data_IF_047335945141
#
_entry.id   IF_047335945141
#
_cell.length_a   1.000
_cell.length_b   1.000
_cell.length_c   1.000
_cell.angle_alpha   90.00
_cell.angle_beta   90.00
_cell.angle_gamma   90.00
#
_symmetry.space_group_name_H-M   'P 1'
#
loop_
_entity.id
_entity.type
_entity.pdbx_description
1 polymer ?
#
# COMPACT_ATOMS: atom_id res chain seq x y z
N UNK A 1 108.44 14.63 -3.18
CA UNK A 1 107.06 14.67 -2.04
C UNK A 1 105.63 14.80 -3.55
N UNK A 2 104.78 14.39 -4.37
CA UNK A 2 103.74 14.82 -4.88
C UNK A 2 102.61 15.66 -4.09
N UNK A 3 102.25 15.99 -4.38
CA UNK A 3 100.71 16.99 -3.97
C UNK A 3 99.55 16.21 -4.61
N UNK A 4 98.80 15.50 -4.25
CA UNK A 4 98.01 14.98 -5.20
C UNK A 4 96.87 15.89 -4.90
N UNK A 5 96.26 16.96 -5.45
CA UNK A 5 94.93 17.61 -5.85
C UNK A 5 93.62 16.60 -5.98
N UNK A 6 92.53 16.51 -5.04
CA UNK A 6 91.80 16.13 -5.37
C UNK A 6 90.67 16.82 -5.83
N UNK A 7 90.29 17.26 -6.97
CA UNK A 7 89.59 17.81 -7.57
C UNK A 7 87.77 17.65 -7.68
N UNK A 8 87.27 17.93 -6.31
CA UNK A 8 85.72 17.77 -6.27
C UNK A 8 84.96 18.16 -7.72
N UNK A 9 84.96 17.37 -8.96
CA UNK A 9 84.30 17.86 -9.49
C UNK A 9 81.99 17.57 -9.28
N UNK A 10 81.71 18.67 -9.04
CA UNK A 10 80.23 18.64 -9.07
C UNK A 10 79.17 18.76 -10.14
N UNK A 11 79.32 17.25 -10.46
CA UNK A 11 78.68 16.33 -11.78
C UNK A 11 77.55 15.36 -11.57
N UNK A 12 76.46 15.76 -10.16
CA UNK A 12 75.48 15.06 -9.97
C UNK A 12 74.32 15.96 -9.80
N UNK A 13 74.09 16.96 -10.15
CA UNK A 13 72.68 17.83 -9.88
C UNK A 13 71.90 17.79 -11.16
N UNK A 14 71.98 17.22 -12.27
CA UNK A 14 71.16 17.37 -13.58
C UNK A 14 70.38 16.15 -14.06
N UNK A 15 70.60 15.07 -13.41
CA UNK A 15 69.42 13.98 -13.85
C UNK A 15 68.11 13.88 -13.18
N UNK A 16 68.27 14.24 -12.10
CA UNK A 16 66.90 14.65 -10.98
C UNK A 16 65.44 15.19 -11.17
N UNK A 17 66.31 16.37 -12.96
CA UNK A 17 64.97 17.31 -12.98
C UNK A 17 64.46 16.63 -14.48
N UNK A 18 65.45 15.61 -15.25
CA UNK A 18 64.56 15.21 -16.23
C UNK A 18 63.72 13.88 -15.84
N UNK A 19 64.08 13.01 -14.57
CA UNK A 19 63.15 12.31 -13.91
C UNK A 19 62.16 12.34 -13.36
N UNK A 20 62.14 13.47 -12.62
CA UNK A 20 61.01 14.07 -11.97
C UNK A 20 60.06 14.62 -13.29
N UNK A 21 60.10 14.89 -14.44
CA UNK A 21 59.33 15.42 -15.29
C UNK A 21 58.78 14.41 -16.13
N UNK A 22 59.75 13.58 -15.84
CA UNK A 22 59.22 11.98 -16.96
C UNK A 22 58.04 11.43 -15.94
N UNK A 23 58.49 10.98 -14.83
CA UNK A 23 57.87 10.90 -13.89
C UNK A 23 56.45 11.42 -13.49
N UNK A 24 56.32 12.74 -13.66
CA UNK A 24 55.11 13.57 -13.73
C UNK A 24 54.06 13.23 -14.98
N UNK A 25 54.73 13.19 -15.99
CA UNK A 25 54.09 12.97 -17.24
C UNK A 25 53.60 11.17 -17.05
N UNK A 26 54.49 10.20 -16.70
CA UNK A 26 53.98 9.09 -16.57
C UNK A 26 52.52 9.20 -15.37
N UNK A 27 52.99 9.64 -14.75
CA UNK A 27 51.54 9.57 -13.53
C UNK A 27 50.31 10.74 -14.08
N UNK A 28 50.73 11.52 -14.95
CA UNK A 28 49.85 12.47 -15.53
C UNK A 28 49.07 11.18 -16.87
N UNK A 29 49.96 10.52 -17.75
CA UNK A 29 48.91 9.77 -18.35
C UNK A 29 48.85 8.28 -18.04
N UNK A 30 48.80 8.12 -16.40
CA UNK A 30 48.04 6.63 -16.11
C UNK A 30 46.87 7.25 -15.23
N UNK A 31 47.18 8.55 -14.58
CA UNK A 31 45.75 9.36 -14.59
C UNK A 31 45.19 9.36 -15.08
N UNK A 32 45.31 10.04 -16.31
CA UNK A 32 44.39 10.55 -17.86
C UNK A 32 43.81 9.20 -18.39
N UNK A 33 44.49 7.38 -18.06
CA UNK A 33 43.86 6.65 -18.93
C UNK A 33 43.24 5.52 -18.31
N UNK A 34 43.87 5.73 -16.43
CA UNK A 34 43.48 4.74 -15.42
C UNK A 34 42.35 5.35 -14.05
N UNK A 35 42.41 6.74 -14.46
CA UNK A 35 41.79 7.26 -12.92
C UNK A 35 40.52 7.14 -12.72
N UNK A 36 39.63 6.56 -13.74
CA UNK A 36 38.55 5.82 -13.58
C UNK A 36 38.02 4.48 -13.35
N UNK A 37 39.64 3.45 -12.99
CA UNK A 37 39.89 2.51 -12.58
C UNK A 37 39.54 2.47 -10.92
N UNK A 38 39.59 3.70 -10.41
CA UNK A 38 39.83 3.78 -8.88
C UNK A 38 38.98 4.05 -7.84
N UNK A 39 37.30 4.04 -8.66
CA UNK A 39 36.39 4.10 -7.36
C UNK A 39 36.28 3.75 -6.24
N UNK A 40 36.58 4.10 -4.90
CA UNK A 40 36.04 3.25 -3.73
C UNK A 40 34.72 2.13 -3.77
N UNK A 41 34.46 0.99 -3.83
CA UNK A 41 33.59 0.31 -3.58
C UNK A 41 32.40 1.13 -2.95
N UNK A 42 31.50 1.08 -3.56
CA UNK A 42 30.06 1.90 -3.03
C UNK A 42 29.31 1.25 -2.04
N UNK A 43 28.97 2.12 -1.29
CA UNK A 43 28.25 1.20 -0.53
C UNK A 43 26.79 1.10 -0.23
N UNK A 44 25.85 0.18 0.32
CA UNK A 44 24.41 0.11 0.08
C UNK A 44 24.14 0.36 1.55
N UNK A 45 23.04 1.55 0.98
CA UNK A 45 22.02 2.25 2.07
C UNK A 45 21.21 2.29 2.33
N UNK A 46 19.54 1.49 2.15
CA UNK A 46 18.76 1.60 2.02
C UNK A 46 17.76 3.18 2.78
N UNK A 47 18.76 3.46 3.88
CA UNK A 47 18.12 4.51 4.75
C UNK A 47 17.83 5.65 4.04
N UNK A 48 18.89 5.75 3.21
CA UNK A 48 19.92 7.24 2.76
C UNK A 48 19.44 7.35 1.65
N UNK A 49 19.02 7.05 0.71
CA UNK A 49 18.83 6.33 -0.63
C UNK A 49 17.32 5.81 -1.43
N UNK A 50 16.42 5.49 -0.33
CA UNK A 50 15.13 4.43 -0.84
C UNK A 50 14.35 5.77 -1.32
N UNK A 51 13.77 5.87 -2.57
CA UNK A 51 12.72 7.00 -2.73
C UNK A 51 11.13 6.69 -2.21
N UNK A 52 10.48 7.47 -2.02
CA UNK A 52 8.99 7.30 -1.77
C UNK A 52 8.32 6.75 -3.32
N UNK A 53 7.57 5.49 -3.10
CA UNK A 53 7.00 4.93 -3.82
C UNK A 53 7.89 3.60 -4.61
N UNK A 54 8.86 3.52 -3.50
CA UNK A 54 9.46 2.16 -3.93
C UNK A 54 10.17 1.59 -2.74
N UNK A 55 9.99 0.28 -2.76
CA UNK A 55 10.62 -0.71 -2.02
C UNK A 55 12.34 -1.01 -2.16
N UNK A 56 12.67 -0.72 -1.40
CA UNK A 56 14.44 -1.04 -1.26
C UNK A 56 14.67 -2.39 -1.05
N UNK A 57 15.98 -3.41 -1.43
CA UNK A 57 15.93 -4.15 -0.59
C UNK A 57 17.67 -4.59 -0.56
N UNK A 58 18.64 -3.95 0.75
CA UNK A 58 19.83 -4.02 0.52
C UNK A 58 20.49 -5.36 -0.30
N UNK A 59 19.79 -6.31 -0.10
CA UNK A 59 20.42 -7.69 -0.82
C UNK A 59 20.53 -7.60 -1.79
N UNK A 60 19.97 -6.84 -2.53
CA UNK A 60 19.82 -6.70 -4.23
C UNK A 60 20.91 -6.35 -4.22
N UNK A 61 21.65 -7.34 -5.54
CA UNK A 61 22.50 -7.29 -5.80
C UNK A 61 23.28 -6.21 -6.93
N UNK A 62 24.08 -5.36 -6.69
CA UNK A 62 24.74 -4.50 -7.66
C UNK A 62 25.64 -5.43 -8.54
N UNK A 63 25.68 -5.04 -9.70
CA UNK A 63 26.58 -5.15 -10.69
C UNK A 63 27.22 -3.80 -10.78
N UNK A 64 28.87 -4.05 -10.98
CA UNK A 64 30.03 -3.06 -11.90
C UNK A 64 30.07 -4.05 -13.45
N UNK A 65 30.08 -2.48 -14.31
CA UNK A 65 30.45 -2.89 -15.70
C UNK A 65 31.50 -2.13 -16.07
N UNK A 66 32.87 -2.50 -16.49
CA UNK A 66 33.76 -1.74 -16.98
C UNK A 66 33.43 -1.24 -18.53
N UNK A 67 33.28 -0.03 -18.51
CA UNK A 67 32.94 0.80 -19.80
C UNK A 67 34.15 0.57 -20.95
N UNK A 68 34.38 0.00 -21.78
CA UNK A 68 35.88 0.16 -22.45
C UNK A 68 35.09 1.17 -23.86
N UNK A 69 36.03 2.77 -23.70
CA UNK A 69 35.40 4.00 -24.85
C UNK A 69 36.72 4.42 -25.10
N UNK A 70 37.33 4.72 -26.49
CA UNK A 70 38.57 5.53 -26.97
C UNK A 70 39.21 6.15 -25.81
N UNK A 71 40.36 5.21 -25.24
CA UNK A 71 40.99 5.88 -24.08
C UNK A 71 40.70 5.70 -22.52
N UNK A 72 39.54 5.45 -22.62
CA UNK A 72 39.15 5.68 -20.37
C UNK A 72 38.20 4.19 -20.60
N UNK A 73 38.95 3.80 -19.23
CA UNK A 73 38.59 2.36 -18.89
C UNK A 73 37.50 2.86 -16.98
N UNK A 74 35.86 2.98 -18.10
CA UNK A 74 35.21 3.80 -16.58
C UNK A 74 34.37 2.98 -16.29
N UNK A 75 34.40 2.43 -14.49
CA UNK A 75 33.27 1.69 -14.07
C UNK A 75 31.98 2.31 -14.14
N UNK A 76 30.67 1.70 -14.15
CA UNK A 76 29.46 1.54 -14.46
C UNK A 76 28.93 0.97 -13.16
N UNK A 77 28.23 1.39 -12.21
CA UNK A 77 27.18 0.43 -11.43
C UNK A 77 25.60 0.78 -11.46
N UNK A 78 24.90 -0.42 -11.11
CA UNK A 78 23.34 -0.70 -11.71
C UNK A 78 23.11 -1.85 -10.77
N UNK A 79 21.61 -1.82 -10.98
CA UNK A 79 20.87 -3.23 -10.60
C UNK A 79 21.65 -4.17 -11.52
N UNK A 80 21.56 -5.80 -10.64
CA UNK A 80 21.42 -6.72 -11.45
C UNK A 80 20.44 -7.30 -11.93
N UNK A 81 19.55 -6.71 -11.52
CA UNK A 81 17.87 -7.30 -11.36
C UNK A 81 17.63 -6.22 -12.57
N UNK A 82 17.22 -5.91 -13.67
CA UNK A 82 16.73 -5.75 -14.61
C UNK A 82 15.34 -5.26 -14.21
N UNK A 83 14.59 -5.24 -13.33
CA UNK A 83 13.15 -4.93 -13.15
C UNK A 83 13.44 -3.96 -12.47
N UNK A 84 14.76 -4.03 -11.34
CA UNK A 84 15.25 -3.16 -10.09
C UNK A 84 15.97 -1.91 -11.14
N UNK A 85 16.03 -0.30 -10.75
CA UNK A 85 16.74 0.87 -10.79
C UNK A 85 17.39 0.91 -9.36
N UNK A 86 18.92 1.91 -9.68
CA UNK A 86 19.71 2.27 -8.80
C UNK A 86 19.08 3.47 -8.50
N UNK A 87 18.46 3.52 -7.17
CA UNK A 87 18.39 4.76 -6.48
C UNK A 87 19.42 5.64 -5.60
N UNK A 88 19.57 6.64 -5.46
CA UNK A 88 20.97 7.60 -4.50
C UNK A 88 20.03 8.96 -4.12
N UNK A 89 20.46 8.94 -3.13
CA UNK A 89 19.70 9.92 -2.51
C UNK A 89 18.32 10.88 -2.58
N UNK A 90 17.24 9.63 -2.33
CA UNK A 90 16.10 9.23 -2.87
C UNK A 90 15.10 9.68 -3.70
N UNK A 91 16.55 9.44 -5.02
CA UNK A 91 15.85 9.82 -6.31
C UNK A 91 16.50 8.65 -7.36
N UNK A 92 15.42 8.25 -8.19
CA UNK A 92 15.78 6.66 -9.14
C UNK A 92 16.45 7.41 -10.45
N UNK A 93 18.34 7.10 -9.75
CA UNK A 93 18.95 7.35 -10.87
C UNK A 93 18.99 6.67 -12.10
N UNK A 94 18.97 5.11 -11.72
CA UNK A 94 18.85 3.67 -13.26
C UNK A 94 20.59 3.40 -13.04
N UNK A 95 21.95 3.99 -13.33
CA UNK A 95 23.09 3.84 -13.37
C UNK A 95 23.97 5.04 -12.47
N UNK A 96 25.32 5.02 -12.25
CA UNK A 96 25.85 5.68 -11.73
C UNK A 96 27.08 5.63 -12.23
N UNK A 97 28.27 6.76 -12.60
CA UNK A 97 29.45 6.11 -13.49
C UNK A 97 30.83 7.00 -12.32
N UNK A 98 31.97 6.22 -12.80
CA UNK A 98 33.11 6.30 -11.85
C UNK A 98 34.20 7.24 -12.88
N UNK A 99 33.86 8.40 -12.25
CA UNK A 99 34.68 9.53 -12.55
C UNK A 99 35.75 10.53 -12.05
N UNK A 100 36.97 10.69 -12.04
CA UNK A 100 38.24 11.34 -11.36
C UNK A 100 38.02 11.22 -9.49
N UNK A 101 37.84 9.23 -9.53
CA UNK A 101 37.56 8.27 -8.48
C UNK A 101 36.18 8.41 -7.15
N UNK A 102 35.52 9.57 -7.91
CA UNK A 102 34.21 9.65 -7.10
C UNK A 102 32.71 8.93 -7.94
N UNK A 103 31.70 8.48 -7.91
CA UNK A 103 30.74 8.06 -8.42
C UNK A 103 29.77 9.36 -8.62
N UNK A 104 29.22 9.54 -9.52
CA UNK A 104 28.93 10.53 -10.34
C UNK A 104 27.57 10.21 -11.14
N UNK A 105 26.55 11.03 -10.91
CA UNK A 105 25.18 10.74 -11.52
C UNK A 105 25.37 10.47 -12.91
N UNK A 106 24.68 9.51 -14.16
CA UNK A 106 24.99 9.93 -15.78
C UNK A 106 24.63 11.33 -16.36
N UNK A 107 23.56 11.65 -15.42
CA UNK A 107 22.99 13.48 -16.34
C UNK A 107 23.59 14.36 -15.67
N UNK A 108 23.90 14.00 -14.41
CA UNK A 108 24.83 15.52 -13.93
C UNK A 108 25.99 15.19 -12.89
N UNK A 109 27.27 14.76 -13.88
CA UNK A 109 28.62 14.89 -13.25
C UNK A 109 29.01 16.11 -12.01
N UNK A 110 28.10 16.82 -11.49
CA UNK A 110 28.42 17.50 -10.28
C UNK A 110 27.66 16.40 -8.99
N UNK A 111 26.87 15.78 -9.22
CA UNK A 111 26.04 15.37 -7.94
C UNK A 111 27.14 13.92 -7.94
N UNK A 112 27.56 13.88 -6.66
CA UNK A 112 29.26 12.47 -5.75
C UNK A 112 27.81 12.38 -5.42
N UNK A 113 28.10 10.40 -5.06
CA UNK A 113 27.54 9.44 -4.02
C UNK A 113 28.42 9.23 -3.64
N UNK A 114 28.38 8.65 -2.17
CA UNK A 114 29.08 6.89 -1.73
C UNK A 114 28.28 6.38 -1.46
N UNK A 115 26.68 5.98 -1.58
CA UNK A 115 26.20 4.95 -1.44
C UNK A 115 24.88 4.78 -2.24
N UNK A 116 24.39 3.45 -2.47
CA UNK A 116 23.11 3.78 -3.61
C UNK A 116 22.30 2.26 -2.85
N UNK A 117 21.03 2.30 -3.12
CA UNK A 117 20.45 1.14 -3.33
C UNK A 117 19.62 0.63 -4.43
N UNK A 118 19.19 -0.76 -4.61
CA UNK A 118 18.41 -0.65 -5.08
C UNK A 118 16.95 -0.48 -4.93
N UNK A 119 16.30 -0.29 -6.03
CA UNK A 119 14.60 0.00 -5.99
C UNK A 119 14.10 -0.44 -6.44
N UNK A 120 13.11 -0.70 -6.50
CA UNK A 120 11.42 -1.27 -7.28
C UNK A 120 10.49 -0.64 -7.17
N UNK A 121 9.37 -0.22 -7.77
CA UNK A 121 8.06 0.48 -7.76
C UNK A 121 7.09 -0.36 -7.11
N UNK A 122 6.70 0.50 -5.84
CA UNK A 122 5.38 -0.30 -4.82
C UNK A 122 4.91 1.04 -4.62
N UNK A 123 4.46 1.87 -5.71
CA UNK A 123 3.12 2.60 -5.80
C UNK A 123 1.73 2.06 -5.84
N UNK A 124 0.81 3.28 -6.30
CA UNK A 124 -0.68 3.29 -6.55
C UNK A 124 -0.69 2.33 -7.41
N UNK A 125 -0.10 2.03 -8.88
CA UNK A 125 -0.46 1.27 -10.18
C UNK A 125 0.04 -0.05 -9.99
N UNK A 126 1.27 -0.10 -8.94
CA UNK A 126 1.71 -1.37 -8.37
C UNK A 126 0.78 -2.80 -8.00
N UNK A 127 0.30 -2.67 -7.36
CA UNK A 127 -0.64 -3.90 -7.05
C UNK A 127 -1.96 -3.58 -7.56
N UNK A 128 -2.90 -4.35 -7.51
CA UNK A 128 -3.74 -4.32 -8.16
C UNK A 128 -5.49 -4.53 -6.50
N UNK A 129 -6.28 -2.64 -6.77
CA UNK A 129 -7.01 -2.16 -5.97
C UNK A 129 -8.02 -3.51 -5.95
N UNK A 130 -8.46 -4.21 -6.82
CA UNK A 130 -9.66 -5.07 -6.57
C UNK A 130 -9.61 -6.85 -7.70
N UNK A 131 -10.26 -7.57 -7.87
CA UNK A 131 -10.13 -8.44 -8.86
C UNK A 131 -11.53 -8.46 -9.28
N UNK A 132 -11.44 -8.20 -10.77
CA UNK A 132 -12.77 -7.80 -11.70
C UNK A 132 -13.98 -8.87 -11.82
N UNK A 133 -13.88 -10.28 -10.92
CA UNK A 133 -14.76 -11.25 -10.75
C UNK A 133 -14.93 -11.35 -9.78
N UNK A 134 -14.35 -10.57 -8.37
CA UNK A 134 -15.60 -11.17 -7.14
C UNK A 134 -16.29 -10.58 -7.21
N UNK A 135 -16.99 -11.44 -5.90
CA UNK A 135 -18.65 -10.93 -5.65
C UNK A 135 -18.49 -9.97 -4.84
N UNK A 136 -19.52 -8.64 -5.37
CA UNK A 136 -19.27 -7.55 -4.47
C UNK A 136 -20.23 -7.48 -3.57
N UNK A 137 -21.02 -8.14 -2.99
CA UNK A 137 -21.67 -8.62 -2.32
C UNK A 137 -20.80 -9.15 -0.84
N UNK A 138 -20.67 -8.32 -0.16
CA UNK A 138 -19.77 -8.32 1.14
C UNK A 138 -18.24 -8.09 1.13
N UNK A 139 -18.01 -7.02 0.13
CA UNK A 139 -16.32 -6.73 -0.55
C UNK A 139 -16.31 -5.44 -0.91
N UNK A 140 -15.24 -4.61 -0.73
CA UNK A 140 -15.44 -3.60 -1.59
C UNK A 140 -13.65 -3.37 -1.97
N UNK A 141 -13.56 -2.63 -3.06
CA UNK A 141 -11.98 -2.27 -3.62
C UNK A 141 -11.66 -1.41 -2.42
N UNK A 142 -10.16 -1.84 -2.82
CA UNK A 142 -9.42 -1.06 -1.92
C UNK A 142 -9.25 -0.26 -1.94
N UNK A 143 -9.35 1.06 -0.90
CA UNK A 143 -9.19 2.59 -0.89
C UNK A 143 -7.22 2.41 -0.66
N UNK A 144 -6.75 2.62 -1.91
CA UNK A 144 -4.95 2.93 -1.71
C UNK A 144 -4.53 4.21 -1.47
N UNK A 145 -4.17 4.12 -0.31
CA UNK A 145 -3.06 5.07 0.15
C UNK A 145 -2.15 5.42 -0.37
N UNK A 146 -1.79 6.49 -1.15
CA UNK A 146 -0.69 7.11 -2.03
C UNK A 146 0.77 6.67 -0.95
N UNK A 147 1.98 6.57 -1.64
CA UNK A 147 3.44 6.69 -0.87
C UNK A 147 3.37 7.78 -0.18
N UNK A 148 3.89 7.74 1.58
CA UNK A 148 4.42 8.89 2.53
C UNK A 148 6.10 8.63 2.45
N UNK A 149 6.60 9.64 3.76
CA UNK A 149 7.65 9.81 3.67
C UNK A 149 7.47 8.55 5.10
N UNK A 150 6.77 8.25 5.84
CA UNK A 150 6.78 7.26 6.87
C UNK A 150 6.65 5.78 6.16
N UNK A 151 5.81 5.84 5.14
CA UNK A 151 5.36 4.63 4.84
C UNK A 151 6.00 4.59 2.77
N UNK A 152 7.40 4.15 2.64
CA UNK A 152 7.85 4.18 1.31
C UNK A 152 7.00 3.81 0.62
N UNK A 153 6.23 2.72 0.74
CA UNK A 153 5.23 1.84 -0.50
C UNK A 153 3.22 2.42 -0.20
N UNK A 154 2.78 2.04 -1.40
CA UNK A 154 1.12 2.01 -1.18
C UNK A 154 1.01 1.40 -0.22
N UNK A 155 -0.14 1.83 1.02
CA UNK A 155 -0.92 1.14 1.27
C UNK A 155 -2.17 1.24 1.62
N UNK A 156 -2.75 0.20 1.87
CA UNK A 156 -4.51 0.19 2.24
C UNK A 156 -4.75 -0.01 3.73
N UNK A 157 -6.32 0.60 3.95
CA UNK A 157 -6.42 -0.06 5.20
C UNK A 157 -8.31 -0.75 5.23
N UNK A 158 -8.59 -1.47 6.13
CA UNK A 158 -9.56 -2.57 5.80
C UNK A 158 -10.25 -2.26 7.31
N UNK A 159 -11.04 -1.70 8.00
CA UNK A 159 -11.59 -1.48 9.38
C UNK A 159 -12.03 -2.45 9.76
N UNK A 160 -12.82 -3.78 8.39
CA UNK A 160 -13.47 -4.48 8.96
C UNK A 160 -12.49 -5.71 8.40
N UNK A 161 -11.47 -5.87 8.06
CA UNK A 161 -10.46 -6.86 7.87
C UNK A 161 -10.40 -7.14 6.23
N UNK A 162 -9.37 -7.90 5.69
CA UNK A 162 -8.62 -8.13 4.41
C UNK A 162 -9.89 -9.64 4.18
N UNK A 163 -10.33 -9.56 2.51
CA UNK A 163 -10.28 -10.50 2.10
C UNK A 163 -9.22 -10.64 0.87
N UNK A 164 -9.03 -11.73 1.08
CA UNK A 164 -8.17 -12.37 -0.33
C UNK A 164 -8.45 -12.90 -1.24
N UNK A 165 -7.93 -12.88 -2.47
CA UNK A 165 -8.61 -14.21 -3.75
C UNK A 165 -8.02 -14.31 -4.30
N UNK A 166 -8.16 -15.67 -5.40
CA UNK A 166 -7.83 -16.56 -5.69
C UNK A 166 -7.69 -15.46 -7.47
N UNK A 167 -6.82 -16.05 -8.39
CA UNK A 167 -6.84 -15.48 -9.74
C UNK A 167 -7.83 -15.78 -10.38
N UNK A 168 -8.81 -16.98 -10.42
CA UNK A 168 -10.33 -16.57 -10.89
C UNK A 168 -10.98 -15.76 -10.02
N UNK A 169 -11.05 -15.45 -8.78
CA UNK A 169 -11.56 -14.51 -8.43
C UNK A 169 -12.36 -15.02 -7.26
N UNK A 170 -11.88 -16.25 -6.85
CA UNK A 170 -12.99 -17.29 -5.86
C UNK A 170 -12.45 -16.19 -4.54
N UNK A 171 -13.31 -16.50 -3.51
CA UNK A 171 -12.84 -16.21 -1.90
C UNK A 171 -11.94 -17.20 -1.72
N UNK A 172 -10.51 -16.36 -1.14
CA UNK A 172 -9.32 -18.01 -0.92
C UNK A 172 -9.67 -17.61 0.99
N UNK A 173 -9.46 -16.31 1.42
CA UNK A 173 -9.19 -16.56 2.67
C UNK A 173 -9.59 -15.29 3.59
N UNK A 174 -9.93 -14.67 4.86
CA UNK A 174 -10.11 -13.68 5.46
C UNK A 174 -9.61 -13.52 6.45
N UNK A 175 -8.91 -12.34 6.88
CA UNK A 175 -7.34 -11.98 7.60
C UNK A 175 -7.70 -10.99 8.43
N UNK A 176 -7.57 -10.80 9.40
CA UNK A 176 -8.30 -10.12 10.35
C UNK A 176 -7.31 -8.96 10.97
N UNK A 177 -6.63 -8.60 10.27
CA UNK A 177 -5.37 -7.44 9.63
C UNK A 177 -6.35 -6.36 9.56
N UNK A 178 -5.91 -5.09 9.37
CA UNK A 178 -6.71 -4.03 9.31
C UNK A 178 -5.53 -2.86 8.15
N UNK A 179 -4.62 -3.42 7.82
CA UNK A 179 -4.03 -3.04 7.05
C UNK A 179 -2.90 -3.87 5.77
N UNK A 180 -2.45 -3.22 4.95
CA UNK A 180 -1.93 -4.20 3.57
C UNK A 180 -0.93 -2.83 3.33
N UNK A 181 0.36 -3.18 2.78
CA UNK A 181 1.48 -2.63 1.90
C UNK A 181 1.75 -3.60 0.33
N UNK A 182 1.89 -2.40 -0.78
CA UNK A 182 2.19 -2.76 -1.61
C UNK A 182 3.10 -3.39 -1.92
N UNK A 183 3.78 -4.64 -2.25
CA UNK A 183 5.14 -4.78 -2.39
C UNK A 183 5.88 -4.40 -3.94
N UNK A 184 7.15 -4.78 -3.97
CA UNK A 184 7.55 -4.52 -5.77
C UNK A 184 7.15 -5.80 -6.88
N UNK A 185 7.07 -6.68 -6.35
CA UNK A 185 6.36 -8.04 -6.57
C UNK A 185 5.07 -7.56 -7.26
N UNK A 186 4.30 -6.41 -6.84
CA UNK A 186 3.04 -6.36 -7.35
C UNK A 186 1.79 -6.98 -6.76
N UNK A 187 2.20 -7.67 -5.36
CA UNK A 187 1.08 -8.08 -4.43
C UNK A 187 1.24 -7.63 -3.31
N UNK A 188 0.23 -7.29 -2.32
CA UNK A 188 -0.19 -6.70 -1.33
C UNK A 188 0.44 -7.51 -0.14
N UNK A 189 1.42 -7.13 0.78
CA UNK A 189 1.81 -7.71 1.90
C UNK A 189 0.86 -7.94 3.16
N UNK A 190 0.46 -9.07 3.51
CA UNK A 190 -1.14 -8.90 4.73
C UNK A 190 -0.19 -9.92 5.29
N UNK A 191 -0.30 -9.89 6.44
CA UNK A 191 0.19 -10.37 7.86
C UNK A 191 2.00 -11.19 7.52
N UNK A 192 2.06 -12.53 7.38
CA UNK A 192 3.35 -12.72 6.77
C UNK A 192 3.23 -13.54 5.49
N UNK A 193 2.24 -13.19 4.45
CA UNK A 193 2.17 -13.66 3.45
C UNK A 193 2.11 -12.55 2.53
N UNK A 194 1.86 -12.99 0.91
CA UNK A 194 1.80 -12.12 -0.13
C UNK A 194 0.14 -12.32 -0.95
N UNK A 195 -0.01 -11.70 -1.20
CA UNK A 195 -1.25 -11.54 -2.14
C UNK A 195 -1.78 -11.13 -3.33
N UNK A 196 -1.97 -11.35 -4.48
CA UNK A 196 -2.22 -10.70 -5.64
C UNK A 196 -2.95 -9.93 -5.89
N UNK A 197 -4.58 -10.33 -5.17
CA UNK A 197 -5.68 -9.28 -5.13
C UNK A 197 -6.40 -9.96 -3.32
N UNK A 198 -6.67 -8.19 -3.34
CA UNK A 198 -7.22 -7.83 -1.42
C UNK A 198 -8.27 -7.78 -1.78
N UNK A 199 -9.15 -7.22 -0.85
CA UNK A 199 -10.30 -6.30 -1.37
C UNK A 199 -10.69 -6.25 0.54
N UNK A 200 -11.29 -4.86 1.05
CA UNK A 200 -11.86 -4.86 2.32
C UNK A 200 -13.00 -5.83 2.03
N UNK A 201 -13.12 -6.22 3.53
CA UNK A 201 -13.95 -6.69 4.19
C UNK A 201 -15.48 -5.76 4.45
N UNK A 202 -16.28 -5.57 3.64
CA UNK A 202 -17.48 -4.95 4.23
C UNK A 202 -18.19 -5.45 5.21
N UNK A 203 -18.77 -4.97 6.54
CA UNK A 203 -19.34 -5.25 7.57
C UNK A 203 -20.68 -6.32 6.96
N UNK A 204 -21.32 -5.90 5.98
CA UNK A 204 -22.32 -6.42 5.29
C UNK A 204 -23.01 -5.43 6.26
N UNK A 205 -22.65 -3.75 5.82
CA UNK A 205 -23.93 -3.00 5.99
C UNK A 205 -23.98 -3.09 4.78
N UNK A 206 -25.56 -4.64 4.85
CA UNK A 206 -26.68 -4.96 4.53
C UNK A 206 -27.37 -3.13 3.59
N UNK A 207 -26.95 -3.20 2.85
CA UNK A 207 -28.11 -1.95 2.23
C UNK A 207 -29.53 -2.76 2.21
N UNK A 208 -30.12 -1.64 3.34
CA UNK A 208 -31.29 -1.71 3.84
C UNK A 208 -31.91 -1.85 2.44
N UNK A 209 -32.51 -3.13 1.89
CA UNK A 209 -33.24 -3.02 0.54
C UNK A 209 -34.44 -2.37 1.27
N UNK A 210 -34.72 -1.38 0.48
CA UNK A 210 -36.23 -0.42 1.07
C UNK A 210 -37.19 -0.90 0.23
N UNK A 211 -38.30 -1.57 1.55
CA UNK A 211 -38.85 -2.24 1.12
C UNK A 211 -40.14 -1.05 -0.10
N UNK A 212 -40.52 -1.74 -0.69
CA UNK A 212 -41.51 -1.11 -1.03
C UNK A 212 -42.88 -0.28 -0.19
N UNK A 213 -43.16 0.70 -0.20
CA UNK A 213 -44.26 1.38 0.70
C UNK A 213 -45.22 0.37 0.66
N UNK A 214 -45.96 -0.01 -0.63
CA UNK A 214 -46.83 -0.93 -1.02
C UNK A 214 -46.82 -2.61 -0.50
N UNK A 215 -45.86 -2.68 -0.58
CA UNK A 215 -45.22 -4.22 0.18
C UNK A 215 -45.43 -4.07 1.79
N UNK A 216 -44.97 -3.46 2.48
CA UNK A 216 -44.42 -2.88 3.48
C UNK A 216 -45.97 -3.07 4.05
N UNK A 217 -47.12 -2.19 3.43
CA UNK A 217 -48.38 -1.13 4.16
C UNK A 217 -49.37 -2.77 3.73
N UNK A 218 -48.77 -3.85 2.73
CA UNK A 218 -49.17 -5.39 2.70
C UNK A 218 -48.97 -6.14 4.06
N UNK A 219 -48.03 -6.27 4.00
CA UNK A 219 -47.37 -6.97 5.13
C UNK A 219 -47.62 -6.30 6.51
N UNK A 220 -47.87 -5.64 6.78
CA UNK A 220 -48.62 -5.11 8.23
C UNK A 220 -49.86 -4.98 8.45
N UNK A 221 -50.76 -4.76 7.34
CA UNK A 221 -52.56 -5.05 7.48
C UNK A 221 -52.30 -6.69 7.58
N UNK A 222 -51.51 -7.16 7.00
CA UNK A 222 -51.59 -8.88 7.18
C UNK A 222 -51.83 -9.09 8.98
N UNK A 223 -50.45 -8.74 9.31
CA UNK A 223 -49.98 -8.58 10.94
C UNK A 223 -50.42 -8.69 12.05
N UNK A 224 -51.27 -6.88 11.25
CA UNK A 224 -51.87 -6.28 12.14
C UNK A 224 -53.62 -5.95 11.87
N UNK A 225 -54.53 -6.95 11.67
CA UNK A 225 -55.85 -6.66 10.94
C UNK A 225 -56.68 -6.12 11.60
N UNK A 226 -56.01 -5.71 12.73
CA UNK A 226 -57.17 -4.67 13.76
C UNK A 226 -56.76 -3.31 13.77
N UNK A 227 -55.63 -3.04 13.01
CA UNK A 227 -54.95 -1.40 13.17
C UNK A 227 -55.46 -1.03 11.65
N UNK A 228 -56.66 -0.53 11.47
CA UNK A 228 -57.38 0.35 10.22
C UNK A 228 -55.94 1.24 9.49
N UNK A 229 -55.44 1.70 9.76
CA UNK A 229 -54.95 2.98 9.44
C UNK A 229 -53.05 3.28 9.66
N UNK A 230 -52.84 1.66 9.53
CA UNK A 230 -51.23 1.41 9.86
C UNK A 230 -50.51 1.74 8.20
N UNK A 231 -50.04 2.45 8.07
CA UNK A 231 -49.25 3.18 6.76
C UNK A 231 -47.85 3.08 7.01
N UNK A 232 -47.07 2.28 6.03
CA UNK A 232 -45.27 2.43 6.25
C UNK A 232 -45.17 4.06 5.27
N UNK A 233 -44.10 4.37 6.06
CA UNK A 233 -43.37 5.54 5.47
C UNK A 233 -42.12 4.99 4.84
N UNK A 234 -41.85 5.03 4.23
CA UNK A 234 -40.67 4.99 3.11
C UNK A 234 -39.69 6.06 3.43
N UNK A 235 -39.53 6.17 4.87
CA UNK A 235 -38.09 7.76 4.33
C UNK A 235 -36.80 6.85 4.39
N UNK A 236 -36.40 7.30 2.97
CA UNK A 236 -34.64 7.00 2.95
C UNK A 236 -34.15 6.80 4.12
N UNK A 237 -33.55 5.74 4.50
CA UNK A 237 -32.65 5.41 5.61
C UNK A 237 -31.72 6.03 5.21
N UNK A 238 -31.28 7.00 5.36
CA UNK A 238 -29.70 8.13 5.25
C UNK A 238 -28.78 7.33 6.28
N UNK A 239 -28.42 5.88 6.31
CA UNK A 239 -27.24 5.59 6.97
C UNK A 239 -26.60 7.04 7.26
N UNK A 240 -26.90 8.13 7.30
CA UNK A 240 -25.78 9.26 7.97
C UNK A 240 -25.12 8.64 9.71
N UNK A 241 -23.82 8.63 9.64
CA UNK A 241 -23.46 8.65 11.25
C UNK A 241 -23.72 7.43 11.90
N UNK A 242 -23.79 6.35 11.34
CA UNK A 242 -24.26 5.00 12.64
C UNK A 242 -25.60 5.15 12.99
N UNK A 243 -26.84 5.64 12.21
CA UNK A 243 -28.06 5.75 12.87
C UNK A 243 -29.28 5.45 11.85
N UNK A 244 -30.06 4.72 12.15
CA UNK A 244 -31.58 4.70 11.62
C UNK A 244 -32.47 5.73 12.22
N UNK A 245 -32.57 7.17 11.80
CA UNK A 245 -33.48 8.02 11.72
C UNK A 245 -35.28 8.06 10.88
N UNK A 246 -35.93 7.99 11.44
CA UNK A 246 -37.45 7.64 11.31
C UNK A 246 -38.19 9.19 11.15
N UNK A 247 -38.81 9.70 10.07
CA UNK A 247 -39.31 10.93 9.61
C UNK A 247 -40.18 11.28 11.57
N UNK A 248 -40.85 11.99 11.57
CA UNK A 248 -41.65 12.90 12.64
C UNK A 248 -42.32 11.93 12.60
N UNK A 249 -42.97 11.61 13.40
CA UNK A 249 -43.85 10.73 14.15
C UNK A 249 -44.45 9.12 13.50
N UNK A 250 -43.13 8.85 13.43
CA UNK A 250 -42.62 7.49 12.99
C UNK A 250 -41.83 6.54 14.24
N UNK A 251 -42.04 5.15 13.94
CA UNK A 251 -41.14 4.39 14.49
C UNK A 251 -40.82 3.66 14.29
N UNK A 252 -39.32 3.42 14.60
CA UNK A 252 -38.14 2.09 13.53
C UNK A 252 -38.71 0.88 14.10
N UNK A 253 -38.88 0.16 12.69
CA UNK A 253 -39.76 -1.38 13.12
C UNK A 253 -38.75 -1.89 12.39
N UNK A 254 -38.48 -3.31 13.17
CA UNK A 254 -38.12 -4.60 12.05
C UNK A 254 -38.80 -5.31 12.00
N UNK A 255 -38.49 -6.13 10.38
CA UNK A 255 -39.78 -7.51 10.58
C UNK A 255 -38.42 -8.65 10.22
N UNK A 256 -38.72 -9.74 10.72
CA UNK A 256 -37.97 -10.75 9.94
C UNK A 256 -38.65 -11.76 9.08
N UNK A 257 -37.76 -11.95 7.87
CA UNK A 257 -38.33 -12.47 6.78
C UNK A 257 -37.47 -13.78 6.75
N UNK A 258 -38.44 -14.67 7.36
CA UNK A 258 -38.06 -16.14 7.26
C UNK A 258 -37.66 -17.11 5.47
N UNK A 259 -36.63 -16.83 4.88
CA UNK A 259 -36.86 -17.05 3.64
C UNK A 259 -36.91 -18.95 3.39
N UNK A 260 -36.76 -19.90 4.34
CA UNK A 260 -37.65 -20.63 4.77
C UNK A 260 -38.78 -21.47 4.85
N UNK A 261 -39.71 -19.99 5.39
CA UNK A 261 -41.29 -20.38 5.43
C UNK A 261 -42.15 -19.37 4.47
N UNK A 262 -41.13 -18.33 4.07
CA UNK A 262 -41.83 -17.05 2.94
C UNK A 262 -42.50 -16.38 4.07
N UNK A 263 -42.50 -16.41 5.71
CA UNK A 263 -43.58 -15.73 6.23
C UNK A 263 -42.61 -14.49 7.25
N UNK A 264 -43.31 -13.54 7.54
CA UNK A 264 -42.96 -12.51 7.98
C UNK A 264 -43.02 -12.79 9.36
N UNK A 265 -41.97 -11.90 10.25
CA UNK A 265 -42.37 -12.04 11.86
C UNK A 265 -42.38 -10.98 12.31
N UNK A 266 -42.63 -10.10 13.21
CA UNK A 266 -43.00 -9.28 14.00
C UNK A 266 -42.38 -9.16 14.91
N UNK A 267 -41.07 -8.06 14.82
CA UNK A 267 -39.45 -8.75 15.78
C UNK A 267 -39.90 -7.35 16.87
N UNK A 268 -41.06 -7.41 17.59
CA UNK A 268 -41.39 -5.59 18.34
C UNK A 268 -40.81 -4.38 18.09
N UNK A 269 -41.51 -3.18 18.25
CA UNK A 269 -41.13 -1.88 17.97
C UNK A 269 -39.90 -1.87 18.77
N UNK A 270 -39.28 -0.98 18.17
CA UNK A 270 -38.17 -0.31 19.14
C UNK A 270 -37.44 1.62 18.94
N UNK A 271 -37.03 1.73 20.14
CA UNK A 271 -37.19 2.85 20.35
C UNK A 271 -36.42 3.54 19.30
N UNK A 272 -35.05 2.87 19.45
CA UNK A 272 -34.14 3.37 18.46
C UNK A 272 -33.26 2.63 17.75
N UNK A 273 -32.34 2.67 16.70
CA UNK A 273 -31.88 1.38 16.39
C UNK A 273 -30.69 2.29 15.81
N UNK A 274 -29.23 2.28 17.01
CA UNK A 274 -28.49 2.58 16.78
C UNK A 274 -27.00 1.47 16.95
N UNK A 275 -25.90 1.87 15.20
CA UNK A 275 -24.89 1.49 15.31
C UNK A 275 -23.75 1.45 16.69
N UNK A 276 -23.51 0.10 16.85
CA UNK A 276 -22.58 0.54 18.23
C UNK A 276 -21.17 0.11 17.59
N UNK A 277 -20.23 0.85 17.10
CA UNK A 277 -18.62 1.11 17.08
C UNK A 277 -17.64 -0.25 17.94
N UNK A 278 -17.95 -0.48 19.15
CA UNK A 278 -17.32 -0.89 20.25
C UNK A 278 -17.81 -2.98 19.67
N UNK A 279 -19.19 -3.10 19.67
CA UNK A 279 -19.39 -4.02 19.25
C UNK A 279 -19.59 -5.12 17.41
N UNK A 280 -19.57 -3.17 16.87
CA UNK A 280 -19.28 -3.34 15.41
C UNK A 280 -20.65 -4.48 14.55
N UNK A 281 -21.96 -3.75 15.51
CA UNK A 281 -23.15 -4.10 15.36
C UNK A 281 -24.19 -3.29 14.97
N UNK A 282 -25.25 -3.44 14.64
CA UNK A 282 -26.58 -2.55 15.01
C UNK A 282 -27.23 -3.03 16.16
N UNK A 283 -27.41 -2.38 17.10
CA UNK A 283 -28.03 -2.70 18.54
C UNK A 283 -29.90 -1.49 18.36
N UNK A 284 -30.53 -2.47 18.74
CA UNK A 284 -32.05 -2.34 18.36
C UNK A 284 -32.36 -2.44 20.04
N UNK A 285 -32.77 -0.88 20.83
CA UNK A 285 -33.14 -0.29 21.60
C UNK A 285 -34.06 -0.74 22.41
N UNK A 286 -34.75 -0.94 22.96
CA UNK A 286 -36.44 -0.73 23.42
C UNK A 286 -36.57 -0.62 25.08
N UNK A 287 -37.58 -0.63 25.48
CA UNK A 287 -37.28 -0.39 27.08
C UNK A 287 -37.48 -1.51 27.72
N UNK A 288 -36.12 -1.80 28.45
CA UNK A 288 -35.95 -2.30 29.39
C UNK A 288 -34.43 -3.89 28.89
N UNK A 289 -34.43 -3.65 27.22
CA UNK A 289 -33.93 -4.60 26.91
C UNK A 289 -32.85 -4.12 25.50
N UNK A 290 -31.89 -4.32 25.11
CA UNK A 290 -31.01 -4.19 23.98
C UNK A 290 -30.73 -5.33 22.88
N UNK A 291 -31.40 -5.49 21.73
CA UNK A 291 -30.81 -7.01 21.20
C UNK A 291 -29.95 -6.48 19.76
N UNK A 292 -29.22 -7.45 19.62
CA UNK A 292 -27.99 -6.92 18.57
C UNK A 292 -28.71 -7.30 17.34
N UNK A 293 -28.53 -7.24 15.94
CA UNK A 293 -28.66 -8.23 14.78
C UNK A 293 -28.21 -9.50 14.75
N UNK A 294 -27.27 -9.98 15.20
CA UNK A 294 -26.86 -11.46 15.87
C UNK A 294 -27.89 -12.46 16.74
N UNK A 295 -29.03 -11.61 17.87
CA UNK A 295 -29.44 -11.95 18.67
C UNK A 295 -30.83 -12.03 17.74
N UNK A 296 -31.31 -11.13 17.11
CA UNK A 296 -32.55 -11.55 16.33
C UNK A 296 -32.21 -12.47 15.08
N UNK A 297 -30.97 -12.29 14.37
CA UNK A 297 -30.99 -13.55 13.34
C UNK A 297 -30.81 -14.95 14.01
N UNK A 298 -30.20 -14.96 15.20
CA UNK A 298 -29.99 -16.49 15.81
C UNK A 298 -31.41 -17.09 16.55
N UNK A 299 -32.62 -16.05 17.14
CA UNK A 299 -33.78 -16.63 16.84
C UNK A 299 -34.25 -16.95 16.25
N UNK A 300 -34.87 -16.38 15.26
CA UNK A 300 -35.50 -16.95 14.04
C UNK A 300 -34.58 -17.15 12.61
N UNK A 301 -33.37 -16.88 12.34
CA UNK A 301 -32.71 -18.10 11.57
C UNK A 301 -33.15 -17.25 9.83
N UNK A 302 -33.65 -15.88 9.55
CA UNK A 302 -34.00 -14.95 9.14
C UNK A 302 -33.65 -13.83 8.17
N UNK A 303 -33.62 -13.14 7.18
CA UNK A 303 -33.46 -12.01 7.06
C UNK A 303 -34.31 -11.23 7.36
N UNK A 304 -33.59 -9.80 8.04
CA UNK A 304 -34.27 -8.89 8.97
C UNK A 304 -34.07 -7.44 7.97
N UNK A 305 -35.50 -7.13 7.62
CA UNK A 305 -35.41 -5.58 7.15
C UNK A 305 -36.01 -5.11 7.82
N UNK A 306 -35.82 -3.28 7.89
CA UNK A 306 -35.76 -2.13 8.31
C UNK A 306 -36.69 -1.73 7.96
N UNK A 307 -38.09 -0.91 8.47
CA UNK A 307 -39.46 -0.27 7.47
C UNK A 307 -39.48 1.06 9.34
N UNK A 308 -39.67 2.27 9.10
CA UNK A 308 -40.49 3.38 9.87
C UNK A 308 -42.00 3.60 9.32
N UNK A 309 -42.62 3.01 10.02
CA UNK A 309 -44.25 2.62 10.03
C UNK A 309 -45.34 4.10 11.24
N UNK A 310 -45.74 4.57 10.79
CA UNK A 310 -46.86 5.90 11.41
C UNK A 310 -48.25 4.52 11.94
N UNK A 311 -48.41 4.47 12.89
CA UNK A 311 -49.57 4.51 13.47
C UNK A 311 -50.55 5.71 13.78
N UNK A 312 -51.72 5.47 13.01
CA UNK A 312 -52.13 6.82 13.16
C UNK A 312 -53.35 6.47 14.30
#
# INVERSE_FOLDING_TARGET
>A
LPLLYLSFTPLLLCSCVEEAKEREREERADWENHGCRSCPPISISADDNCPSGHECNPDWKLTTNILIADDCLCSEVKCADRTATLAVSGETVGRIRCKDQQWTLLLDSSITTESAVCAKGCGPSVCKHSHPKAPKEGFTALAVIPPSKKEKCASAECPYGIASFDDDGSHKDTLSESSLVCSSSGKWKIGGGEERYAMCKNTGLRTIEEMPVSECTKIMKELHPDTPDIACKVGIVEIENSSITCPEGSLPFALGYDDSTTEWTDLAPFDSIEWDSASNQWLFKSDGSDATIGDLEGELGSTIKLACIIAN
#
